data_IF_849946333488
#
_entry.id   IF_849946333488
#
_cell.length_a   1.000
_cell.length_b   1.000
_cell.length_c   1.000
_cell.angle_alpha   90.00
_cell.angle_beta   90.00
_cell.angle_gamma   90.00
#
_symmetry.space_group_name_H-M   'P 1'
#
loop_
_entity.id
_entity.type
_entity.pdbx_description
1 polymer ?
#
# COMPACT_ATOMS: atom_id res chain seq x y z
N UNK A 1 -7.25 -27.53 13.28
CA UNK A 1 -5.76 -26.94 13.09
C UNK A 1 -6.07 -26.07 12.40
N UNK A 2 -6.34 -24.89 12.04
CA UNK A 2 -6.48 -23.54 11.44
C UNK A 2 -5.17 -23.10 10.77
N UNK A 3 -4.34 -23.59 10.09
CA UNK A 3 -3.23 -23.06 9.94
C UNK A 3 -2.71 -21.59 8.46
N UNK A 4 -3.47 -20.97 9.54
CA UNK A 4 -3.70 -19.55 9.11
C UNK A 4 -2.65 -18.79 10.18
N UNK A 5 -1.24 -18.69 9.75
CA UNK A 5 -0.21 -17.91 10.51
C UNK A 5 -0.24 -17.16 10.06
N UNK A 6 -0.62 -15.90 10.10
CA UNK A 6 -0.93 -14.43 9.91
C UNK A 6 -0.69 -14.02 11.21
N UNK A 7 0.46 -13.20 11.78
CA UNK A 7 0.80 -11.99 12.50
C UNK A 7 1.57 -11.21 11.79
N UNK A 8 1.35 -9.94 13.15
CA UNK A 8 2.23 -8.41 12.71
C UNK A 8 3.86 -8.55 11.85
N UNK A 9 3.72 -9.50 12.76
CA UNK A 9 5.45 -9.84 12.45
C UNK A 9 6.07 -10.18 11.58
N UNK A 10 5.44 -11.17 10.98
CA UNK A 10 5.32 -11.71 9.25
C UNK A 10 4.55 -10.92 8.27
N UNK A 11 3.71 -10.19 8.40
CA UNK A 11 3.60 -9.62 7.50
C UNK A 11 4.46 -7.89 7.24
N UNK A 12 5.07 -7.55 8.21
CA UNK A 12 5.53 -6.61 8.42
C UNK A 12 7.15 -7.51 7.33
N UNK A 13 7.75 -8.52 8.33
CA UNK A 13 8.65 -9.00 7.29
C UNK A 13 8.65 -9.43 5.35
N UNK A 14 7.15 -9.49 5.27
CA UNK A 14 6.96 -10.02 3.53
C UNK A 14 7.20 -8.27 3.13
N UNK A 15 6.49 -7.29 3.79
CA UNK A 15 6.56 -6.09 3.02
C UNK A 15 8.41 -5.43 3.68
N UNK A 16 9.16 -5.60 4.11
CA UNK A 16 10.30 -5.63 4.37
C UNK A 16 11.54 -6.19 3.33
N UNK A 17 10.97 -7.26 2.93
CA UNK A 17 11.37 -8.12 1.71
C UNK A 17 11.38 -7.43 0.42
N UNK A 18 10.09 -7.21 0.02
CA UNK A 18 9.75 -6.57 -1.06
C UNK A 18 10.39 -5.11 -0.95
N UNK A 19 10.16 -3.98 -0.07
CA UNK A 19 11.15 -2.87 -0.42
C UNK A 19 12.58 -3.21 -0.90
N UNK A 20 13.26 -4.14 0.36
CA UNK A 20 14.12 -4.77 -0.31
C UNK A 20 14.70 -5.06 -1.64
N UNK A 21 13.71 -6.14 -1.85
CA UNK A 21 14.08 -6.54 -3.54
C UNK A 21 13.70 -5.31 -4.76
N UNK A 22 13.15 -4.32 -4.34
CA UNK A 22 12.72 -2.94 -5.06
C UNK A 22 14.03 -2.10 -4.96
N UNK A 23 14.91 -1.99 -4.22
CA UNK A 23 16.21 -1.35 -3.68
C UNK A 23 16.80 -2.08 -4.82
N UNK A 24 17.68 -3.03 -4.19
CA UNK A 24 18.36 -4.00 -5.22
C UNK A 24 18.09 -3.91 -6.56
N UNK A 25 17.12 -3.55 -6.95
CA UNK A 25 16.92 -3.40 -8.38
C UNK A 25 17.17 -1.54 -9.17
N UNK A 26 17.04 -1.15 -8.03
CA UNK A 26 17.76 0.28 -8.32
C UNK A 26 19.09 0.20 -8.00
N UNK A 27 19.53 -0.37 -7.23
CA UNK A 27 21.43 -0.30 -6.68
C UNK A 27 22.20 -0.83 -7.90
N UNK A 28 21.48 -1.68 -9.07
CA UNK A 28 22.44 -2.07 -9.99
C UNK A 28 22.49 -0.90 -11.53
N UNK A 29 22.80 -0.21 -11.31
CA UNK A 29 22.85 0.82 -12.35
C UNK A 29 22.36 0.80 -14.03
N UNK A 30 20.94 -0.16 -13.48
CA UNK A 30 19.96 0.13 -14.19
C UNK A 30 19.74 1.44 -15.15
N UNK A 31 20.56 2.15 -15.94
CA UNK A 31 19.58 3.06 -16.69
C UNK A 31 18.37 3.20 -16.94
N UNK A 32 17.41 3.87 -16.75
CA UNK A 32 15.70 3.88 -16.71
C UNK A 32 15.72 4.36 -17.99
N UNK A 33 16.11 3.59 -19.14
CA UNK A 33 15.93 4.04 -20.36
C UNK A 33 14.74 3.29 -21.05
N UNK A 34 13.95 3.68 -20.98
CA UNK A 34 12.60 4.26 -22.12
C UNK A 34 12.01 3.12 -22.40
N UNK A 35 12.62 1.96 -22.30
CA UNK A 35 11.28 0.40 -21.72
C UNK A 35 10.68 0.12 -20.59
N UNK A 36 9.66 -0.17 -20.51
CA UNK A 36 9.01 -0.93 -19.21
C UNK A 36 9.90 -1.97 -18.93
N UNK A 37 10.73 -2.81 -19.07
CA UNK A 37 11.19 -3.84 -18.64
C UNK A 37 12.07 -3.98 -17.24
N UNK A 38 12.44 -2.74 -16.92
CA UNK A 38 13.22 -2.70 -15.57
C UNK A 38 12.24 -2.55 -14.02
N UNK A 39 10.38 -2.39 -14.65
CA UNK A 39 9.58 -2.12 -14.03
C UNK A 39 9.16 -3.33 -13.35
N UNK A 40 8.56 -3.93 -14.54
CA UNK A 40 8.36 -5.53 -14.72
C UNK A 40 9.16 -6.21 -13.70
N UNK A 41 10.81 -6.26 -13.86
CA UNK A 41 11.63 -6.83 -13.17
C UNK A 41 11.71 -6.66 -11.56
N UNK A 42 11.31 -5.49 -11.32
CA UNK A 42 11.10 -4.61 -9.76
C UNK A 42 10.05 -5.36 -9.03
N UNK A 43 8.85 -5.23 -9.88
CA UNK A 43 7.97 -5.80 -9.37
C UNK A 43 7.51 -7.46 -9.41
N UNK A 44 7.98 -7.65 -10.29
CA UNK A 44 8.31 -9.70 -9.95
C UNK A 44 9.22 -10.21 -9.08
N UNK A 45 10.52 -8.95 -8.60
CA UNK A 45 11.31 -9.16 -7.56
C UNK A 45 10.54 -9.52 -6.73
N UNK A 46 10.10 -8.15 -5.97
CA UNK A 46 9.03 -7.91 -4.71
C UNK A 46 8.35 -8.80 -4.64
N UNK A 47 7.30 -8.80 -5.60
CA UNK A 47 6.30 -10.28 -5.74
C UNK A 47 7.00 -11.52 -5.32
N UNK A 48 8.31 -12.23 -5.37
CA UNK A 48 8.50 -13.20 -5.55
C UNK A 48 9.44 -13.20 -3.62
N UNK A 49 9.63 -12.07 -3.79
CA UNK A 49 10.30 -12.20 -2.20
C UNK A 49 9.13 -12.03 -0.85
N UNK A 50 7.78 -11.12 -1.27
CA UNK A 50 6.75 -10.98 -0.47
C UNK A 50 6.51 -12.77 -0.27
N UNK A 51 6.15 -13.08 -1.24
CA UNK A 51 5.54 -14.85 -1.34
C UNK A 51 6.22 -15.66 -0.70
N UNK A 52 7.57 -15.84 -0.87
CA UNK A 52 8.50 -16.73 0.15
C UNK A 52 8.58 -16.20 1.02
N UNK A 53 8.31 -14.98 1.30
CA UNK A 53 8.35 -15.09 3.11
C UNK A 53 6.83 -15.08 3.76
N UNK A 54 5.99 -14.63 3.50
CA UNK A 54 4.93 -15.36 3.54
C UNK A 54 4.52 -17.26 3.87
N UNK A 55 5.06 -17.85 2.70
CA UNK A 55 4.41 -19.15 2.62
C UNK A 55 5.93 -19.91 3.87
N UNK A 56 7.05 -18.76 3.50
CA UNK A 56 7.83 -19.43 4.55
C UNK A 56 7.32 -19.77 5.79
N UNK A 57 7.13 -18.53 6.53
CA UNK A 57 6.23 -18.13 7.78
C UNK A 57 5.75 -19.52 8.02
N UNK A 58 4.90 -20.00 7.24
CA UNK A 58 4.10 -21.16 6.56
C UNK A 58 2.31 -21.04 6.80
N UNK A 59 2.21 -19.60 6.50
CA UNK A 59 0.53 -19.17 5.91
C UNK A 59 0.45 -20.11 4.63
N UNK A 60 -0.48 -20.53 4.77
CA UNK A 60 -1.24 -21.36 3.64
C UNK A 60 -2.42 -20.83 2.95
N UNK A 61 -2.57 -19.47 3.04
CA UNK A 61 -3.54 -18.90 2.93
C UNK A 61 -3.50 -18.40 1.24
N UNK A 62 -4.47 -18.59 0.53
CA UNK A 62 -4.34 -18.04 -0.76
C UNK A 62 -3.98 -16.19 -1.30
N UNK A 63 -2.57 -16.25 -1.93
CA UNK A 63 -2.04 -14.92 -2.20
C UNK A 63 -2.79 -14.85 -3.81
N UNK A 64 -3.61 -13.63 -3.70
CA UNK A 64 -3.47 -12.65 -5.22
C UNK A 64 -3.10 -11.07 -5.24
N UNK A 65 -1.51 -11.55 -5.53
CA UNK A 65 -0.58 -10.77 -5.91
C UNK A 65 -0.82 -10.04 -7.60
N UNK A 66 -0.76 -9.05 -7.56
CA UNK A 66 -0.71 -8.25 -9.14
C UNK A 66 -0.45 -8.85 -10.57
N UNK A 67 0.73 -9.16 -9.99
CA UNK A 67 2.04 -9.76 -11.25
C UNK A 67 1.34 -11.07 -11.36
N UNK A 68 1.62 -12.20 -10.64
CA UNK A 68 0.25 -13.19 -10.87
C UNK A 68 -0.49 -13.12 -11.47
N UNK A 69 -1.38 -12.25 -11.34
CA UNK A 69 -2.61 -12.26 -11.41
C UNK A 69 -2.80 -11.75 -12.78
N UNK A 70 -2.22 -10.85 -13.46
CA UNK A 70 -1.74 -9.98 -14.15
C UNK A 70 -1.28 -11.23 -15.60
N UNK A 71 -0.25 -12.36 -15.44
CA UNK A 71 -0.16 -13.38 -16.26
C UNK A 71 -1.33 -14.07 -16.10
N UNK A 72 -2.41 -14.41 -15.04
CA UNK A 72 -3.25 -15.05 -15.05
C UNK A 72 -3.75 -15.97 -14.39
N UNK A 73 -2.78 -16.22 -12.98
CA UNK A 73 -2.49 -16.86 -12.27
C UNK A 73 -3.65 -16.20 -11.23
N UNK A 74 -4.73 -16.40 -11.57
CA UNK A 74 -6.13 -16.36 -10.59
C UNK A 74 -6.10 -17.06 -9.76
N UNK A 75 -5.95 -17.59 -8.24
CA UNK A 75 -6.18 -18.22 -7.55
C UNK A 75 -7.73 -18.23 -7.10
N UNK A 76 -8.19 -19.50 -6.67
CA UNK A 76 -9.28 -19.27 -5.66
C UNK A 76 -9.46 -19.03 -4.53
N UNK A 77 -10.18 -17.96 -4.40
CA UNK A 77 -10.20 -17.06 -2.60
C UNK A 77 -11.13 -17.80 -2.17
N UNK A 78 -11.00 -18.27 -1.02
CA UNK A 78 -12.08 -18.44 -0.10
C UNK A 78 -12.29 -17.31 0.80
N UNK A 79 -13.34 -17.07 2.20
CA UNK A 79 -13.53 -16.38 2.94
C UNK A 79 -12.35 -15.86 3.43
N UNK A 80 -11.28 -16.08 3.50
CA UNK A 80 -10.27 -15.07 3.73
C UNK A 80 -8.48 -15.69 2.65
N UNK A 81 -7.83 -14.51 2.63
CA UNK A 81 -6.93 -14.45 1.55
C UNK A 81 -6.24 -13.22 1.52
N UNK A 82 -4.88 -12.90 1.02
CA UNK A 82 -4.14 -12.31 1.16
C UNK A 82 -4.18 -11.04 -0.44
N UNK A 83 -4.25 -9.70 -0.09
CA UNK A 83 -3.84 -9.19 -1.22
C UNK A 83 -2.20 -8.44 -1.11
N UNK A 84 -1.62 -8.31 -2.42
CA UNK A 84 -0.42 -8.14 -2.70
C UNK A 84 -0.60 -7.59 -3.76
N UNK A 85 -0.01 -5.75 -3.52
CA UNK A 85 0.47 -4.80 -4.49
C UNK A 85 1.74 -5.11 -4.44
N UNK A 86 2.92 -5.45 -5.00
CA UNK A 86 4.56 -5.24 -5.40
C UNK A 86 5.44 -4.45 -5.49
N UNK A 87 4.47 -3.17 -5.95
CA UNK A 87 5.13 -1.88 -6.34
C UNK A 87 3.75 -0.85 -6.63
N UNK A 88 3.65 -0.35 -5.55
CA UNK A 88 2.13 0.50 -5.97
C UNK A 88 2.74 1.94 -6.41
N UNK A 89 2.39 2.24 -7.18
CA UNK A 89 3.08 3.94 -7.83
C UNK A 89 4.19 3.12 -8.84
N UNK A 90 3.99 2.84 -10.06
CA UNK A 90 4.89 2.21 -11.35
C UNK A 90 5.26 3.78 -11.51
N UNK A 91 4.49 4.78 -12.14
CA UNK A 91 4.34 6.36 -12.48
C UNK A 91 5.79 6.62 -11.75
N UNK A 92 5.53 6.51 -10.41
CA UNK A 92 6.31 7.65 -9.30
C UNK A 92 8.38 6.66 -9.29
N UNK A 93 8.15 5.35 -9.59
CA UNK A 93 9.13 4.65 -9.77
C UNK A 93 10.38 4.83 -10.82
N UNK A 94 9.36 4.89 -12.18
CA UNK A 94 10.25 5.25 -13.50
C UNK A 94 10.51 6.41 -13.46
N UNK A 95 9.48 7.26 -12.89
CA UNK A 95 10.03 8.80 -12.68
C UNK A 95 11.81 9.09 -11.52
N UNK A 96 11.61 8.20 -10.73
CA UNK A 96 12.91 8.10 -9.97
C UNK A 96 12.55 9.21 -8.33
N UNK A 97 10.90 9.21 -8.37
CA UNK A 97 10.61 10.06 -7.22
C UNK A 97 9.63 8.79 -6.36
N UNK A 98 9.59 8.90 -5.09
CA UNK A 98 10.02 8.40 -3.76
C UNK A 98 8.32 8.04 -3.62
N UNK A 99 7.58 8.55 -4.46
CA UNK A 99 6.35 8.17 -4.36
C UNK A 99 5.78 7.14 -4.70
N UNK A 100 6.34 5.81 -3.96
CA UNK A 100 5.51 4.37 -4.30
C UNK A 100 5.91 3.62 -3.53
N UNK A 101 4.96 2.25 -3.00
CA UNK A 101 4.47 1.73 -2.04
C UNK A 101 4.89 0.01 -1.98
N UNK A 102 5.25 -1.00 -1.47
CA UNK A 102 4.76 -1.99 -0.99
C UNK A 102 3.34 -2.46 -0.57
N UNK A 103 2.52 -3.02 -0.70
CA UNK A 103 1.33 -3.01 0.24
C UNK A 103 0.77 -4.97 0.21
N UNK A 104 0.73 -4.87 1.54
CA UNK A 104 0.24 -6.59 1.34
C UNK A 104 -0.94 -6.51 2.69
N UNK A 105 -2.22 -6.60 2.32
CA UNK A 105 -3.63 -6.82 3.41
C UNK A 105 -4.08 -8.02 3.24
N UNK A 106 -4.31 -8.42 4.60
CA UNK A 106 -5.35 -9.85 5.09
C UNK A 106 -6.98 -9.33 4.58
N UNK A 107 -7.77 -10.18 3.78
CA UNK A 107 -9.05 -9.95 3.60
C UNK A 107 -9.64 -10.73 4.19
N UNK A 108 -10.39 -10.65 4.91
CA UNK A 108 -11.50 -11.64 5.51
C UNK A 108 -13.32 -11.13 5.05
N UNK A 109 -14.20 -11.97 5.11
CA UNK A 109 -15.27 -12.01 3.95
C UNK A 109 -15.79 -10.76 3.49
N UNK A 110 -14.63 -10.57 2.95
CA UNK A 110 -14.61 -9.35 1.94
C UNK A 110 -14.27 -8.25 2.32
N UNK A 111 -13.97 -7.60 3.29
CA UNK A 111 -13.37 -6.48 4.19
C UNK A 111 -11.83 -6.61 4.58
N UNK A 112 -10.80 -5.79 4.46
CA UNK A 112 -9.40 -5.93 4.60
C UNK A 112 -9.63 -5.94 6.54
N UNK A 113 -9.03 -6.63 6.78
CA UNK A 113 -9.03 -6.68 8.31
C UNK A 113 -7.44 -6.35 8.91
N UNK A 114 -5.86 -6.57 7.98
CA UNK A 114 -5.48 -5.89 8.64
C UNK A 114 -4.13 -5.54 7.25
N UNK A 115 -3.44 -4.89 7.04
CA UNK A 115 -2.87 -4.17 5.79
C UNK A 115 -1.26 -3.58 6.32
N UNK A 116 -0.36 -3.89 5.72
CA UNK A 116 1.14 -3.01 5.55
C UNK A 116 1.06 -2.45 4.67
N UNK A 117 1.91 -1.07 5.11
CA UNK A 117 1.96 -0.36 3.44
C UNK A 117 3.79 -0.24 4.04
N UNK A 118 4.25 -0.77 3.11
CA UNK A 118 5.70 -0.13 3.19
C UNK A 118 6.27 1.14 2.46
N UNK A 119 7.48 2.49 2.68
CA UNK A 119 8.04 2.76 1.65
C UNK A 119 9.46 2.31 1.24
N UNK A 120 9.74 1.99 0.48
CA UNK A 120 10.67 1.43 -0.06
C UNK A 120 11.73 2.72 0.03
N UNK A 121 11.73 4.14 0.02
CA UNK A 121 12.72 5.08 -0.07
C UNK A 121 13.29 5.27 1.36
N UNK A 122 12.36 5.10 2.10
CA UNK A 122 12.41 5.64 3.59
C UNK A 122 12.72 4.38 4.79
N UNK A 123 12.42 3.08 4.00
CA UNK A 123 12.16 2.04 4.83
C UNK A 123 10.97 2.49 5.77
N UNK A 124 10.31 2.96 6.08
CA UNK A 124 8.82 3.57 6.75
C UNK A 124 7.96 2.72 6.77
N UNK A 125 7.66 1.45 7.85
CA UNK A 125 6.12 0.53 7.33
C UNK A 125 5.03 1.18 8.15
N UNK A 126 3.52 1.50 7.95
CA UNK A 126 2.88 1.59 8.11
C UNK A 126 2.16 0.27 8.27
N UNK A 127 1.50 -0.17 9.75
CA UNK A 127 0.60 -1.14 9.55
C UNK A 127 -0.81 -1.18 10.57
N UNK A 128 -1.81 -1.78 10.80
CA UNK A 128 -3.51 -1.61 11.53
C UNK A 128 -4.31 -2.47 10.95
N UNK A 129 -4.89 -3.20 12.13
CA UNK A 129 -6.23 -3.58 11.53
C UNK A 129 -7.36 -4.02 12.75
N UNK A 130 -8.10 -5.13 12.09
CA UNK A 130 -8.97 -4.88 13.13
C UNK A 130 -8.49 -5.86 14.40
N UNK A 131 -8.54 -5.09 15.34
CA UNK A 131 -8.35 -6.02 17.02
C UNK A 131 -6.68 -5.50 16.56
N UNK A 132 -5.83 -4.90 15.94
CA UNK A 132 -4.21 -4.57 15.94
C UNK A 132 -3.88 -2.74 15.65
N UNK A 133 -3.97 -2.03 16.82
CA UNK A 133 -3.86 -0.68 16.93
C UNK A 133 -3.07 -0.36 15.30
N UNK A 134 -3.45 0.88 14.62
CA UNK A 134 -2.29 1.28 13.94
C UNK A 134 -1.23 2.17 14.34
N UNK A 135 -0.04 1.29 13.41
CA UNK A 135 1.34 2.00 13.93
C UNK A 135 2.01 2.36 12.77
N UNK A 136 3.36 3.21 12.74
CA UNK A 136 4.07 3.84 12.11
C UNK A 136 5.55 3.32 12.63
N UNK A 137 6.53 2.13 11.70
CA UNK A 137 8.05 1.63 12.15
C UNK A 137 8.51 2.70 11.53
N UNK A 138 9.77 3.43 12.03
CA UNK A 138 10.69 4.43 11.15
C UNK A 138 11.78 3.99 12.29
N UNK A 139 13.01 4.16 11.86
CA UNK A 139 14.17 3.98 12.30
C UNK A 139 14.20 2.35 13.60
N UNK A 140 13.42 1.52 13.09
CA UNK A 140 13.27 0.60 14.50
C UNK A 140 12.31 1.10 15.70
N UNK A 141 11.84 2.37 15.38
CA UNK A 141 10.76 3.03 16.52
C UNK A 141 9.34 2.35 15.91
N UNK A 142 8.60 2.02 16.42
CA UNK A 142 7.06 2.16 16.40
C UNK A 142 6.22 2.73 16.68
N UNK A 143 5.22 4.18 16.56
CA UNK A 143 4.73 5.05 17.04
C UNK A 143 3.56 4.92 16.91
N UNK A 144 2.22 4.73 17.32
CA UNK A 144 0.44 5.00 17.33
C UNK A 144 0.05 6.21 16.38
N UNK A 145 -1.08 5.84 15.53
CA UNK A 145 -1.66 6.36 14.47
C UNK A 145 -2.43 6.74 15.24
N UNK A 146 -2.91 7.79 14.50
CA UNK A 146 -4.58 8.06 15.08
C UNK A 146 -4.67 9.54 14.08
N UNK A 147 -6.01 9.39 13.54
CA UNK A 147 -6.77 10.19 12.60
C UNK A 147 -6.99 11.69 13.63
N UNK A 148 -7.08 12.42 13.19
CA UNK A 148 -7.94 13.62 12.82
C UNK A 148 -9.56 13.90 12.70
N UNK A 149 -10.17 14.70 13.80
CA UNK A 149 -11.43 15.03 12.93
C UNK A 149 -11.63 16.19 12.02
N UNK A 150 -11.95 16.28 10.91
CA UNK A 150 -11.81 17.22 9.81
C UNK A 150 -12.42 18.62 10.47
N UNK A 151 -11.35 19.41 9.82
CA UNK A 151 -12.01 20.82 10.06
C UNK A 151 -12.90 21.57 9.23
N UNK A 152 -13.65 22.87 8.97
CA UNK A 152 -14.67 23.46 8.20
C UNK A 152 -13.92 23.32 7.06
N UNK A 153 -12.58 24.10 6.43
CA UNK A 153 -12.02 23.95 5.71
C UNK A 153 -11.07 22.71 5.96
N UNK A 154 -10.83 21.78 4.72
CA UNK A 154 -10.45 20.19 4.55
C UNK A 154 -8.85 20.68 3.67
N UNK A 155 -7.76 20.17 4.24
CA UNK A 155 -6.89 19.34 4.07
C UNK A 155 -7.09 18.34 2.92
N UNK A 156 -7.07 18.47 1.88
CA UNK A 156 -7.16 17.69 0.60
C UNK A 156 -6.05 16.92 -0.30
N UNK A 157 -5.90 15.43 -0.04
CA UNK A 157 -5.15 14.96 -0.12
C UNK A 157 -5.21 14.33 -2.07
N UNK A 158 -4.81 14.40 -3.13
CA UNK A 158 -5.08 14.04 -4.39
C UNK A 158 -3.76 13.42 -5.23
N UNK A 159 -3.94 12.26 -6.49
CA UNK A 159 -3.19 11.52 -6.94
C UNK A 159 -2.27 12.16 -7.94
N UNK A 160 -1.37 12.07 -7.83
CA UNK A 160 -0.25 12.90 -8.86
C UNK A 160 -0.16 12.47 -9.91
N UNK A 161 -0.28 11.12 -9.97
CA UNK A 161 -0.39 10.41 -11.47
C UNK A 161 -1.60 10.35 -12.00
N UNK A 162 -2.81 10.07 -10.81
CA UNK A 162 -4.11 9.53 -11.70
C UNK A 162 -5.16 10.79 -11.45
N UNK A 163 -4.98 11.78 -11.33
CA UNK A 163 -6.45 13.14 -11.08
C UNK A 163 -6.88 12.88 -12.35
N UNK A 164 -8.45 12.40 -12.26
CA UNK A 164 -9.36 12.90 -13.40
C UNK A 164 -10.16 13.73 -13.21
N UNK A 165 -10.80 14.36 -14.43
CA UNK A 165 -11.95 15.40 -13.93
C UNK A 165 -13.01 15.25 -12.91
N UNK A 166 -13.34 14.21 -12.99
CA UNK A 166 -14.31 13.85 -11.80
C UNK A 166 -13.89 14.00 -10.40
N UNK A 167 -13.00 13.47 -10.09
CA UNK A 167 -12.28 14.27 -8.66
C UNK A 167 -11.77 15.79 -8.51
N UNK A 168 -10.82 16.11 -9.92
CA UNK A 168 -11.03 17.79 -9.54
C UNK A 168 -12.04 18.00 -9.59
N UNK A 169 -13.41 18.41 -10.04
CA UNK A 169 -14.71 18.61 -9.84
C UNK A 169 -14.95 18.88 -8.49
N UNK A 170 -15.31 17.41 -8.10
CA UNK A 170 -15.54 17.02 -6.48
C UNK A 170 -14.54 18.15 -5.54
N UNK A 171 -13.37 18.13 -5.98
CA UNK A 171 -12.56 18.89 -4.80
C UNK A 171 -12.99 19.89 -5.17
N UNK A 172 -12.91 20.90 -6.08
CA UNK A 172 -13.34 22.04 -6.90
C UNK A 172 -14.98 22.46 -5.98
N UNK A 173 -15.71 21.73 -5.40
CA UNK A 173 -16.57 22.14 -4.96
C UNK A 173 -16.97 22.35 -3.32
N UNK A 174 -15.42 21.89 -2.73
CA UNK A 174 -14.96 21.68 -1.04
C UNK A 174 -14.79 22.90 -0.70
N UNK A 175 -14.52 23.47 0.60
CA UNK A 175 -13.81 24.60 1.55
C UNK A 175 -12.46 23.86 1.55
N UNK A 176 -11.73 24.12 0.88
CA UNK A 176 -9.95 23.47 0.66
C UNK A 176 -9.20 24.62 1.43
N UNK A 177 -8.61 24.24 2.35
CA UNK A 177 -7.14 24.62 3.08
C UNK A 177 -6.18 24.73 2.33
N UNK A 178 -5.78 23.43 2.68
CA UNK A 178 -4.78 23.26 1.53
C UNK A 178 -4.84 22.04 0.66
N UNK A 179 -3.72 21.76 -0.58
CA UNK A 179 -4.07 20.55 -1.28
C UNK A 179 -2.78 20.17 -1.77
N UNK A 180 -2.36 19.01 -1.14
CA UNK A 180 -1.29 17.90 -1.30
C UNK A 180 -1.62 16.89 -2.70
N UNK A 181 -0.43 16.59 -2.59
CA UNK A 181 -0.31 16.01 -4.35
C UNK A 181 0.75 14.79 -4.41
N UNK A 182 0.46 13.86 -3.96
CA UNK A 182 1.15 12.22 -3.46
C UNK A 182 0.59 11.14 -4.55
N UNK A 183 1.93 10.18 -4.87
CA UNK A 183 1.65 8.81 -5.52
C UNK A 183 0.85 7.67 -4.59
N UNK A 184 0.59 7.02 -5.35
CA UNK A 184 0.55 5.20 -4.61
C UNK A 184 -0.21 5.17 -3.18
N UNK A 185 -0.31 4.30 -2.68
CA UNK A 185 -1.05 4.27 -1.12
C UNK A 185 -0.59 4.94 -0.38
N UNK A 186 0.55 5.73 0.07
CA UNK A 186 0.95 7.08 0.91
C UNK A 186 -0.16 7.83 1.43
N UNK A 187 -1.88 8.14 0.46
CA UNK A 187 -2.35 9.08 0.72
C UNK A 187 -3.49 8.37 1.76
N UNK A 188 -3.52 6.80 1.90
CA UNK A 188 -3.87 6.88 3.41
C UNK A 188 -3.14 6.84 4.56
N UNK A 189 -1.83 6.36 4.15
CA UNK A 189 -1.13 6.97 5.12
C UNK A 189 -0.81 8.66 5.82
N UNK A 190 -1.27 9.74 4.87
CA UNK A 190 -1.25 10.60 5.72
C UNK A 190 -2.65 11.12 6.35
N UNK A 191 -3.80 10.52 5.95
CA UNK A 191 -4.62 10.55 6.75
C UNK A 191 -4.84 9.55 7.95
N UNK A 192 -4.25 8.80 8.05
CA UNK A 192 -3.91 7.79 9.14
C UNK A 192 -3.15 8.84 10.05
N UNK A 193 -2.15 9.69 9.68
CA UNK A 193 -1.33 10.44 10.20
C UNK A 193 -1.64 11.68 10.61
N UNK A 194 -2.74 12.26 10.37
CA UNK A 194 -3.45 13.21 10.24
C UNK A 194 -2.75 14.38 9.99
N UNK A 195 -2.23 14.11 8.67
CA UNK A 195 -1.98 15.21 7.95
C UNK A 195 -2.40 15.81 6.98
N UNK A 196 -3.71 15.13 6.27
CA UNK A 196 -4.90 15.13 5.69
C UNK A 196 -6.27 15.03 6.25
N UNK A 197 -7.32 15.44 5.89
CA UNK A 197 -8.82 15.15 6.14
C UNK A 197 -9.06 14.31 5.16
N UNK A 198 -8.89 14.23 3.46
CA UNK A 198 -9.82 13.83 2.21
C UNK A 198 -8.82 13.29 1.73
N UNK A 199 -9.16 12.10 1.26
CA UNK A 199 -8.61 11.48 0.09
C UNK A 199 -10.13 11.19 -1.07
N UNK A 200 -10.31 11.92 -1.83
CA UNK A 200 -10.98 11.52 -2.79
C UNK A 200 -10.31 11.30 -4.01
N UNK A 201 -11.46 9.86 -4.42
CA UNK A 201 -10.55 9.15 -5.94
C UNK A 201 -11.68 8.50 -6.39
N UNK A 202 -12.16 9.13 -7.91
CA UNK A 202 -13.33 8.46 -8.64
C UNK A 202 -13.51 7.29 -9.47
N UNK A 203 -11.68 7.68 -10.39
CA UNK A 203 -11.44 6.70 -11.18
C UNK A 203 -10.82 5.26 -10.41
N UNK A 204 -10.96 4.43 -11.93
CA UNK A 204 -10.46 2.99 -11.23
C UNK A 204 -9.22 3.08 -10.41
N UNK A 205 -9.31 2.26 -9.29
CA UNK A 205 -8.22 1.40 -8.79
C UNK A 205 -8.65 -0.09 -8.04
N UNK A 206 -7.47 -0.83 -8.19
CA UNK A 206 -7.70 -2.43 -7.89
C UNK A 206 -7.81 -2.63 -6.42
N UNK A 207 -8.14 -3.43 -6.04
CA UNK A 207 -8.20 -3.92 -4.52
C UNK A 207 -6.90 -3.71 -4.05
N UNK A 208 -5.60 -4.51 -4.73
CA UNK A 208 -4.89 -4.74 -4.00
C UNK A 208 -4.19 -3.02 -4.21
N UNK A 209 -4.22 -2.16 -4.47
CA UNK A 209 -3.73 -0.56 -4.30
C UNK A 209 -4.77 -0.14 -3.15
N UNK A 210 -5.68 -0.52 -2.54
CA UNK A 210 -6.64 0.38 -1.80
C UNK A 210 -6.87 -0.58 -0.16
N UNK A 211 -6.50 -1.77 -0.56
CA UNK A 211 -6.85 -2.70 0.83
C UNK A 211 -5.93 -2.52 1.75
N UNK A 212 -4.79 -2.52 1.80
CA UNK A 212 -3.98 -2.19 2.73
C UNK A 212 -3.57 -1.11 3.80
N UNK A 213 -4.10 -0.20 2.67
CA UNK A 213 -3.99 1.29 3.44
C UNK A 213 -5.51 1.50 4.26
N UNK A 214 -6.44 1.14 3.72
CA UNK A 214 -8.06 1.56 3.92
C UNK A 214 -7.86 0.57 5.70
N UNK A 215 -7.10 -0.59 5.59
CA UNK A 215 -7.14 -1.05 6.97
C UNK A 215 -6.00 -0.97 8.25
N UNK A 216 -4.86 0.33 7.63
CA UNK A 216 -4.35 1.58 8.54
C UNK A 216 -4.97 1.98 8.71
N UNK A 217 -6.15 3.05 8.02
CA UNK A 217 -6.88 3.57 7.81
C UNK A 217 -7.96 3.91 9.09
N UNK A 218 -8.64 3.07 8.93
CA UNK A 218 -9.82 2.29 10.27
C UNK A 218 -8.76 1.87 11.03
N UNK A 219 -8.01 1.47 11.57
CA UNK A 219 -7.50 1.29 12.50
C UNK A 219 -6.91 2.40 13.40
N UNK A 220 -6.73 3.18 12.13
CA UNK A 220 -6.36 4.54 13.07
C UNK A 220 -7.88 5.78 12.81
N UNK A 221 -8.62 4.98 13.22
CA UNK A 221 -10.14 5.88 13.70
C UNK A 221 -10.59 6.73 12.52
N UNK A 222 -10.07 6.58 10.92
CA UNK A 222 -10.19 6.89 9.65
C UNK A 222 -11.71 5.79 9.05
N UNK A 223 -12.20 7.04 7.89
CA UNK A 223 -12.93 6.25 7.25
C UNK A 223 -12.52 5.87 5.62
#
# INVERSE_FOLDING_TARGET
MSDDRIDTALMIDAVRAGMAAIRAQTGSGVDYKSDRSPVTEADKAAERAIVAVIQGGGCTLPIVAEEAFSDGEIPAVGRRFLLVDPLDGTKSYIAGTPDYTVNVAVIEDGAPVFGCVGIPETGTIYHGGAGTPAMVERDGAATPLACRKAGAALDVVASRNHLDDATRDYIGRLDVAERKSIGSSLKFCLLAEAEADLYPRFGRTMQWDTAAGDAVLRAAGGL
#
